data_IF_937188192983
#
_entry.id   IF_937188192983
#
_cell.length_a   1.000
_cell.length_b   1.000
_cell.length_c   1.000
_cell.angle_alpha   90.00
_cell.angle_beta   90.00
_cell.angle_gamma   90.00
#
_symmetry.space_group_name_H-M   'P 1'
#
loop_
_entity.id
_entity.type
_entity.pdbx_description
1 polymer ?
#
# COMPACT_ATOMS: atom_id res chain seq x y z
N UNK A 1 11.33 -11.33 26.22
CA UNK A 1 10.66 -10.72 25.15
C UNK A 1 11.08 -12.34 23.90
N UNK A 2 10.15 -12.91 23.80
CA UNK A 2 10.50 -14.31 22.81
C UNK A 2 10.38 -13.19 21.57
N UNK A 3 10.96 -13.30 20.76
CA UNK A 3 11.25 -12.96 19.47
C UNK A 3 10.49 -14.56 18.63
N UNK A 4 9.41 -14.72 18.15
CA UNK A 4 8.84 -15.45 17.65
C UNK A 4 9.15 -15.27 16.15
N UNK A 5 9.83 -16.12 15.97
CA UNK A 5 10.89 -16.25 14.46
C UNK A 5 9.06 -16.51 13.51
N UNK A 6 9.47 -15.44 12.20
CA UNK A 6 8.11 -15.34 11.45
C UNK A 6 8.30 -16.96 10.04
N UNK A 7 9.44 -17.70 10.77
CA UNK A 7 9.92 -18.50 9.51
C UNK A 7 9.91 -20.30 10.46
N UNK A 8 9.60 -20.92 9.98
CA UNK A 8 9.83 -22.77 10.22
C UNK A 8 11.41 -22.64 10.01
N UNK A 9 12.00 -22.73 11.01
CA UNK A 9 13.81 -22.97 10.93
C UNK A 9 14.04 -21.71 9.62
N UNK A 10 14.35 -21.18 10.74
CA UNK A 10 14.85 -19.22 9.50
C UNK A 10 16.46 -19.98 9.42
N UNK A 11 17.02 -20.62 9.90
CA UNK A 11 18.34 -21.03 8.91
C UNK A 11 18.44 -21.78 8.03
N UNK A 12 17.39 -22.40 7.47
CA UNK A 12 16.83 -22.75 6.65
C UNK A 12 16.10 -22.61 5.55
N UNK A 13 15.83 -21.16 5.56
CA UNK A 13 14.49 -20.54 4.38
C UNK A 13 14.77 -21.28 2.83
N UNK A 14 16.36 -21.14 2.57
CA UNK A 14 16.22 -21.45 0.94
C UNK A 14 16.39 -23.25 0.69
N UNK A 15 16.08 -24.50 1.68
CA UNK A 15 16.09 -25.74 0.96
C UNK A 15 14.65 -25.81 1.08
N UNK A 16 14.60 -26.75 -0.12
CA UNK A 16 12.98 -27.20 -0.65
C UNK A 16 12.20 -27.48 0.24
N UNK A 17 12.59 -28.52 1.17
CA UNK A 17 12.07 -29.64 2.29
C UNK A 17 11.72 -28.69 2.89
N UNK A 18 12.14 -27.31 3.17
CA UNK A 18 11.73 -26.57 4.72
C UNK A 18 10.42 -25.78 4.34
N UNK A 19 10.80 -25.19 2.59
CA UNK A 19 9.38 -24.73 2.41
C UNK A 19 8.22 -25.53 2.30
N UNK A 20 8.66 -26.84 1.84
CA UNK A 20 7.09 -27.32 1.51
C UNK A 20 6.62 -27.99 3.27
N UNK A 21 7.67 -28.42 3.90
CA UNK A 21 7.09 -28.64 5.29
C UNK A 21 6.86 -27.06 6.01
N UNK A 22 6.61 -26.37 6.35
CA UNK A 22 6.28 -24.50 6.21
C UNK A 22 4.72 -24.41 5.80
N UNK A 23 4.78 -24.89 4.65
CA UNK A 23 3.74 -24.47 3.48
C UNK A 23 2.47 -25.64 4.27
N UNK A 24 3.00 -26.39 4.21
CA UNK A 24 2.00 -27.86 5.24
C UNK A 24 1.68 -27.49 6.44
N UNK A 25 2.59 -27.06 7.53
CA UNK A 25 2.52 -26.84 8.74
C UNK A 25 1.78 -25.61 8.70
N UNK A 26 1.40 -24.31 7.89
CA UNK A 26 0.64 -23.38 7.82
C UNK A 26 -0.74 -23.83 8.02
N UNK A 27 -0.70 -24.82 6.70
CA UNK A 27 -1.95 -24.96 6.55
C UNK A 27 -2.87 -25.71 7.61
N UNK A 28 -1.66 -26.53 8.35
CA UNK A 28 -2.27 -27.11 9.17
C UNK A 28 -2.73 -26.36 10.42
N UNK A 29 -1.94 -25.71 10.80
CA UNK A 29 -2.07 -24.23 11.79
C UNK A 29 -4.01 -23.58 11.50
N UNK A 30 -3.85 -23.50 9.91
CA UNK A 30 -4.73 -22.57 9.39
C UNK A 30 -6.17 -23.17 9.82
N UNK A 31 -6.45 -24.49 9.22
CA UNK A 31 -6.97 -25.50 9.64
C UNK A 31 -7.47 -25.23 11.52
N UNK A 32 -6.79 -25.95 11.93
CA UNK A 32 -6.92 -25.82 13.52
C UNK A 32 -7.22 -24.68 14.08
N UNK A 33 -7.12 -23.55 13.45
CA UNK A 33 -7.09 -22.18 14.47
C UNK A 33 -8.70 -22.05 13.96
N UNK A 34 -9.34 -22.02 12.55
CA UNK A 34 -10.57 -21.82 12.22
C UNK A 34 -11.68 -22.55 12.79
N UNK A 35 -11.08 -24.00 12.94
CA UNK A 35 -11.88 -25.07 13.47
C UNK A 35 -12.57 -24.99 14.81
N UNK A 36 -11.19 -24.06 15.83
CA UNK A 36 -11.12 -23.51 17.06
C UNK A 36 -12.09 -22.41 17.05
N UNK A 37 -11.97 -21.13 16.52
CA UNK A 37 -13.08 -19.98 15.87
C UNK A 37 -14.22 -20.37 16.13
N UNK A 38 -14.42 -21.11 15.39
CA UNK A 38 -15.96 -21.58 14.90
C UNK A 38 -16.15 -22.14 15.85
N UNK A 39 -15.83 -23.47 16.59
CA UNK A 39 -16.19 -23.88 18.28
C UNK A 39 -16.42 -23.00 18.96
N UNK A 40 -15.70 -21.62 19.55
CA UNK A 40 -15.41 -20.90 20.11
C UNK A 40 -16.92 -19.53 20.38
N UNK A 41 -17.00 -19.42 18.55
CA UNK A 41 -17.84 -18.47 18.29
C UNK A 41 -19.52 -19.10 18.50
N UNK A 42 -19.27 -20.27 18.39
CA UNK A 42 -20.84 -21.42 18.87
C UNK A 42 -21.23 -21.27 20.24
N UNK A 43 -20.02 -21.27 21.16
CA UNK A 43 -19.97 -21.38 22.41
C UNK A 43 -19.88 -19.88 23.04
N UNK A 44 -20.43 -19.11 22.01
CA UNK A 44 -20.03 -17.23 22.54
C UNK A 44 -18.66 -17.24 23.35
N UNK A 45 -18.02 -17.61 23.27
CA UNK A 45 -16.50 -17.45 23.92
C UNK A 45 -16.06 -16.38 23.42
N UNK A 46 -16.01 -15.14 23.13
CA UNK A 46 -15.28 -14.11 22.35
C UNK A 46 -14.01 -13.82 23.00
N UNK A 47 -13.69 -13.67 24.27
CA UNK A 47 -12.63 -13.22 24.47
C UNK A 47 -11.53 -14.35 24.68
N UNK A 48 -11.96 -15.93 24.37
CA UNK A 48 -10.76 -16.31 24.27
C UNK A 48 -10.80 -16.54 22.52
N UNK A 49 -11.63 -16.52 21.77
CA UNK A 49 -10.95 -15.73 20.47
C UNK A 49 -10.42 -14.34 20.29
N UNK A 50 -10.77 -13.59 21.11
CA UNK A 50 -9.43 -12.44 20.95
C UNK A 50 -8.16 -13.01 21.46
N UNK A 51 -7.74 -14.03 22.60
CA UNK A 51 -6.70 -14.09 22.94
C UNK A 51 -5.58 -15.19 21.94
N UNK A 52 -6.77 -16.32 21.16
CA UNK A 52 -6.45 -17.56 20.07
C UNK A 52 -5.98 -16.12 19.05
N UNK A 53 -6.90 -15.49 18.50
CA UNK A 53 -6.47 -14.82 17.02
C UNK A 53 -4.93 -13.74 17.32
N UNK A 54 -4.89 -13.39 18.17
CA UNK A 54 -4.04 -12.70 18.68
C UNK A 54 -2.76 -12.51 18.41
N UNK A 55 -2.60 -14.22 19.57
CA UNK A 55 -1.29 -15.08 18.74
C UNK A 55 -1.52 -15.81 17.77
N UNK A 56 -2.30 -15.95 17.27
CA UNK A 56 -2.76 -16.14 15.93
C UNK A 56 -1.56 -15.50 14.72
N UNK A 57 -2.15 -13.90 15.27
CA UNK A 57 -1.75 -12.56 14.08
C UNK A 57 -0.03 -12.26 14.71
N UNK A 58 0.35 -12.97 15.73
CA UNK A 58 1.77 -12.71 15.95
C UNK A 58 2.64 -13.39 15.29
N UNK A 59 2.14 -14.47 14.96
CA UNK A 59 2.97 -15.69 13.89
C UNK A 59 2.96 -15.26 12.72
N UNK A 60 1.60 -15.04 12.10
CA UNK A 60 1.25 -14.86 10.88
C UNK A 60 0.64 -13.19 10.68
N UNK A 61 1.11 -12.65 10.98
CA UNK A 61 0.31 -11.07 10.16
C UNK A 61 0.06 -10.33 9.20
N UNK A 62 -0.05 -11.22 8.05
CA UNK A 62 -0.39 -10.50 6.71
C UNK A 62 -1.38 -11.78 6.55
N UNK A 63 -2.13 -12.43 7.05
CA UNK A 63 -3.41 -13.40 7.25
C UNK A 63 -4.69 -12.58 7.19
N UNK A 64 -5.97 -13.16 6.98
CA UNK A 64 -6.90 -12.54 6.92
C UNK A 64 -7.37 -12.61 8.33
N UNK A 65 -6.98 -13.46 9.56
CA UNK A 65 -7.16 -13.41 11.24
C UNK A 65 -7.29 -12.46 11.86
N UNK A 66 -6.53 -10.90 11.16
CA UNK A 66 -6.97 -9.60 11.87
C UNK A 66 -8.76 -9.73 11.79
N UNK A 67 -9.21 -10.07 10.82
CA UNK A 67 -10.56 -9.73 10.20
C UNK A 67 -11.67 -10.77 11.68
N UNK A 68 -11.16 -11.67 12.27
CA UNK A 68 -11.41 -12.65 13.24
C UNK A 68 -11.57 -11.96 14.66
N UNK A 69 -9.78 -11.37 14.88
CA UNK A 69 -9.62 -10.29 15.62
C UNK A 69 -10.98 -9.22 15.99
N UNK A 70 -11.52 -8.69 14.47
CA UNK A 70 -12.13 -7.07 14.69
C UNK A 70 -13.30 -7.95 15.04
N UNK A 71 -13.79 -9.16 14.70
CA UNK A 71 -15.20 -9.34 14.57
C UNK A 71 -15.22 -9.79 15.94
N UNK A 72 -14.53 -10.43 16.92
CA UNK A 72 -14.32 -11.02 18.44
C UNK A 72 -14.78 -9.65 18.83
N UNK A 73 -14.15 -8.67 18.67
CA UNK A 73 -13.82 -7.23 19.75
C UNK A 73 -15.27 -6.42 19.64
N UNK A 74 -15.88 -6.57 18.35
CA UNK A 74 -17.09 -6.02 18.09
C UNK A 74 -18.93 -7.15 18.46
N UNK A 75 -18.10 -8.36 18.67
CA UNK A 75 -18.81 -9.23 19.06
C UNK A 75 -18.96 -9.03 20.81
N UNK A 76 -18.42 -8.51 21.53
CA UNK A 76 -18.00 -8.44 22.53
C UNK A 76 -18.12 -6.51 23.25
N UNK A 77 -18.52 -5.56 22.19
CA UNK A 77 -19.36 -4.75 22.18
C UNK A 77 -17.89 -3.43 22.44
N UNK A 78 -16.57 -3.96 21.73
CA UNK A 78 -15.31 -2.83 22.09
C UNK A 78 -15.13 -2.68 20.79
N UNK A 79 -16.06 -1.57 20.39
CA UNK A 79 -16.18 -0.41 18.86
C UNK A 79 -14.76 -0.39 18.84
N UNK A 80 -14.53 0.70 19.82
CA UNK A 80 -13.35 1.73 19.59
C UNK A 80 -11.74 0.46 20.04
N UNK A 81 -11.83 -0.37 20.34
CA UNK A 81 -10.68 -0.72 19.93
C UNK A 81 -10.43 -1.74 18.97
N UNK A 82 -11.88 -2.19 18.38
CA UNK A 82 -12.31 -2.61 17.22
C UNK A 82 -11.68 -1.76 16.02
N UNK A 83 -11.86 -0.41 16.02
CA UNK A 83 -11.57 0.50 14.68
C UNK A 83 -10.08 0.59 14.87
N UNK A 84 -9.40 1.05 16.26
CA UNK A 84 -8.45 0.98 16.50
C UNK A 84 -7.03 0.07 15.68
N UNK A 85 -7.74 -1.32 16.05
CA UNK A 85 -7.24 -2.15 15.64
C UNK A 85 -7.18 -2.10 13.82
N UNK A 86 -8.24 -1.71 13.58
CA UNK A 86 -8.68 -1.95 11.76
C UNK A 86 -8.16 -0.38 11.24
N UNK A 87 -7.90 0.44 11.75
CA UNK A 87 -6.60 1.58 11.36
C UNK A 87 -5.16 1.06 11.66
N UNK A 88 -4.35 0.78 12.40
CA UNK A 88 -3.39 -0.11 12.86
C UNK A 88 -2.83 -1.26 11.67
N UNK A 89 -3.69 -2.19 11.45
CA UNK A 89 -3.71 -3.10 10.49
C UNK A 89 -4.00 -2.32 9.21
N UNK A 90 -4.71 -1.64 8.97
CA UNK A 90 -4.67 -1.42 7.35
C UNK A 90 -3.24 -0.45 7.26
N UNK A 91 -2.73 0.40 8.16
CA UNK A 91 -1.59 1.14 8.24
C UNK A 91 -0.29 0.05 7.40
N UNK A 92 -0.01 -0.89 8.72
CA UNK A 92 0.78 -1.93 8.76
C UNK A 92 0.78 -2.67 7.38
N UNK A 93 -0.35 -3.06 6.70
CA UNK A 93 -0.54 -3.50 5.55
C UNK A 93 -0.28 -2.58 3.92
N UNK A 94 -0.65 -1.08 4.55
CA UNK A 94 0.02 -0.37 3.28
C UNK A 94 1.37 -0.06 3.51
N UNK A 95 1.85 -0.18 4.71
CA UNK A 95 3.16 0.14 4.70
C UNK A 95 4.39 -1.13 4.61
N UNK A 96 3.92 -1.89 4.88
CA UNK A 96 4.59 -3.17 4.36
C UNK A 96 4.43 -4.24 3.34
N UNK A 97 3.21 -4.25 3.11
CA UNK A 97 2.83 -4.91 1.91
C UNK A 97 1.78 -4.02 0.78
N UNK A 98 1.90 -2.24 0.88
CA UNK A 98 1.79 -1.69 0.18
C UNK A 98 0.46 -2.03 -0.89
N UNK A 99 -0.14 -2.54 0.52
CA UNK A 99 -1.95 -3.22 -0.09
C UNK A 99 -2.89 -2.68 0.96
N UNK A 100 -4.05 -2.70 0.41
CA UNK A 100 -5.64 -2.02 0.93
C UNK A 100 -5.75 -3.15 2.13
N UNK A 101 -6.24 -2.93 3.10
CA UNK A 101 -7.33 -3.58 3.39
C UNK A 101 -8.07 -4.84 2.53
N UNK A 102 -8.46 -6.08 3.01
CA UNK A 102 -9.65 -6.95 2.35
C UNK A 102 -10.95 -6.42 2.17
N UNK A 103 -11.62 -7.12 1.56
CA UNK A 103 -12.84 -6.28 1.49
C UNK A 103 -13.73 -7.08 2.52
N UNK A 104 -13.55 -8.11 2.93
CA UNK A 104 -14.08 -8.84 4.30
C UNK A 104 -13.58 -7.41 5.60
N UNK A 105 -12.60 -6.98 6.22
CA UNK A 105 -12.16 -6.53 6.38
C UNK A 105 -12.75 -4.84 6.63
N UNK A 106 -12.78 -4.54 5.46
CA UNK A 106 -13.80 -3.20 5.29
C UNK A 106 -15.21 -3.31 5.27
N UNK A 107 -15.91 -4.41 5.09
CA UNK A 107 -17.10 -4.75 5.69
C UNK A 107 -17.49 -4.61 6.99
N UNK A 108 -16.46 -5.58 7.83
CA UNK A 108 -16.27 -4.96 9.43
C UNK A 108 -16.39 -3.64 9.57
N UNK A 109 -15.46 -2.97 8.98
CA UNK A 109 -15.55 -1.05 9.85
C UNK A 109 -16.55 -0.96 9.26
N UNK A 110 -17.36 -0.57 8.24
CA UNK A 110 -18.94 0.04 7.78
C UNK A 110 -19.74 -0.65 8.96
N UNK A 111 -19.81 -1.96 9.05
CA UNK A 111 -20.92 -2.58 10.24
C UNK A 111 -20.27 -1.73 11.45
N UNK A 112 -19.23 -1.53 11.75
CA UNK A 112 -19.12 -1.05 13.12
C UNK A 112 -19.30 0.35 13.34
N UNK A 113 -18.57 1.01 12.24
CA UNK A 113 -19.53 2.54 11.94
C UNK A 113 -21.00 2.76 12.61
N UNK A 114 -21.69 1.78 11.46
CA UNK A 114 -23.16 2.08 11.61
C UNK A 114 -23.51 1.74 13.38
N UNK A 115 -22.85 0.65 14.12
CA UNK A 115 -23.34 0.21 15.74
C UNK A 115 -22.67 1.25 16.22
N UNK A 116 -21.51 2.02 16.04
CA UNK A 116 -20.85 3.07 16.79
C UNK A 116 -22.15 4.43 17.00
N UNK A 117 -23.03 3.84 15.85
CA UNK A 117 -23.64 6.03 15.57
C UNK A 117 -23.01 6.78 14.50
N UNK A 118 -22.34 6.16 14.02
CA UNK A 118 -21.47 7.30 12.91
C UNK A 118 -22.61 8.12 11.68
N UNK A 119 -23.81 7.71 12.35
CA UNK A 119 -24.92 8.17 10.90
C UNK A 119 -24.80 9.33 10.68
N UNK A 120 -24.90 10.12 11.60
CA UNK A 120 -24.65 11.91 11.93
C UNK A 120 -23.76 12.15 12.30
N UNK A 121 -22.27 12.75 11.46
CA UNK A 121 -21.24 13.47 12.08
C UNK A 121 -22.20 15.20 11.73
N UNK A 122 -21.41 15.89 12.42
CA UNK A 122 -21.71 17.13 11.82
C UNK A 122 -20.68 17.93 10.67
N UNK A 123 -20.87 18.44 10.13
CA UNK A 123 -20.13 19.14 8.84
C UNK A 123 -18.20 19.16 9.50
N UNK A 124 -17.83 19.99 10.57
CA UNK A 124 -17.05 19.75 11.69
C UNK A 124 -16.49 18.49 11.74
N UNK A 125 -17.10 18.20 12.29
CA UNK A 125 -16.08 16.58 12.67
C UNK A 125 -16.22 15.73 11.36
N UNK A 126 -16.89 16.21 10.29
CA UNK A 126 -16.32 15.65 8.68
C UNK A 126 -14.48 15.88 8.66
N UNK A 127 -15.31 17.66 8.66
CA UNK A 127 -13.57 18.31 7.91
C UNK A 127 -12.74 18.03 9.07
N UNK A 128 -12.53 17.61 9.99
CA UNK A 128 -11.76 17.53 10.86
C UNK A 128 -10.89 15.83 10.33
N UNK A 129 -12.14 15.03 10.40
CA UNK A 129 -11.25 13.66 9.82
C UNK A 129 -10.99 13.54 8.42
N UNK A 130 -10.99 14.80 7.66
CA UNK A 130 -10.66 15.13 6.28
C UNK A 130 -9.24 15.92 6.29
N UNK A 131 -9.23 16.64 7.38
CA UNK A 131 -7.84 17.10 7.55
C UNK A 131 -6.37 16.66 8.60
N UNK A 132 -7.00 15.68 8.86
CA UNK A 132 -5.93 14.92 10.01
C UNK A 132 -5.02 14.18 8.87
N UNK A 133 -5.25 13.78 7.28
CA UNK A 133 -4.78 13.38 6.19
C UNK A 133 -3.55 14.16 5.73
N UNK A 134 -3.32 15.75 6.48
CA UNK A 134 -2.88 16.53 5.16
C UNK A 134 -1.53 17.20 5.68
N UNK A 135 -0.89 16.62 7.09
CA UNK A 135 -0.05 17.17 7.99
C UNK A 135 1.46 16.34 7.04
N UNK A 136 1.42 15.91 5.93
CA UNK A 136 2.93 15.22 5.37
C UNK A 136 3.28 16.56 4.79
N UNK A 137 4.25 16.96 4.44
CA UNK A 137 5.07 17.21 3.62
C UNK A 137 5.32 17.00 2.14
N UNK A 138 5.78 17.41 1.07
CA UNK A 138 5.60 17.11 -0.39
C UNK A 138 5.09 15.90 -0.77
N UNK A 139 4.85 15.43 -2.12
CA UNK A 139 4.09 14.14 -2.31
C UNK A 139 3.15 13.12 -1.51
N UNK A 140 2.17 13.18 -2.08
CA UNK A 140 1.27 12.33 -1.59
C UNK A 140 1.79 10.68 -2.17
N UNK A 141 2.36 10.03 -0.84
CA UNK A 141 2.67 8.93 -1.14
C UNK A 141 1.19 7.56 -0.93
N UNK A 142 1.20 7.04 -2.10
CA UNK A 142 -0.24 6.13 -1.73
C UNK A 142 0.05 4.40 -2.14
N UNK A 143 -0.80 3.55 -1.97
CA UNK A 143 -0.84 2.14 -2.64
C UNK A 143 -1.41 2.55 -3.84
N UNK A 144 -0.64 1.37 -4.81
CA UNK A 144 -1.40 0.99 -5.83
C UNK A 144 -3.04 1.08 -6.40
N UNK A 145 -3.78 0.64 -5.39
CA UNK A 145 -5.06 0.76 -5.83
C UNK A 145 -5.78 2.60 -5.40
N UNK A 146 -5.38 3.03 -4.94
CA UNK A 146 -5.57 4.28 -4.33
C UNK A 146 -4.60 5.45 -5.49
N UNK A 147 -3.70 4.80 -6.12
CA UNK A 147 -3.36 5.66 -7.33
C UNK A 147 -3.67 5.00 -8.45
N UNK A 148 -3.98 4.32 -8.85
CA UNK A 148 -5.57 4.26 -9.54
C UNK A 148 -6.61 4.92 -9.99
N UNK A 149 -7.47 4.90 -8.40
CA UNK A 149 -8.17 5.88 -8.45
C UNK A 149 -7.93 7.02 -8.57
N UNK A 150 -7.37 7.26 -8.11
CA UNK A 150 -6.56 8.86 -8.16
C UNK A 150 -6.35 9.15 -9.78
N UNK A 151 -5.47 8.22 -10.62
CA UNK A 151 -5.48 8.53 -11.94
C UNK A 151 -6.95 8.36 -12.42
N UNK A 152 -7.32 7.09 -11.93
CA UNK A 152 -9.06 7.39 -13.03
C UNK A 152 -9.87 8.64 -12.71
N UNK A 153 -9.61 9.41 -11.32
CA UNK A 153 -10.23 10.96 -10.96
C UNK A 153 -9.60 11.53 -12.07
N UNK A 154 -8.55 11.94 -11.74
CA UNK A 154 -7.79 13.18 -12.52
C UNK A 154 -7.83 13.17 -14.32
N UNK A 155 -8.08 11.79 -14.49
CA UNK A 155 -8.81 11.64 -16.08
C UNK A 155 -9.84 11.92 -16.44
N UNK A 156 -10.96 11.63 -15.21
CA UNK A 156 -12.34 12.52 -15.94
C UNK A 156 -11.72 14.15 -15.51
N UNK A 157 -10.77 14.66 -15.05
CA UNK A 157 -10.70 16.06 -14.42
C UNK A 157 -10.16 16.58 -15.86
N UNK A 158 -9.02 15.72 -16.58
CA UNK A 158 -8.39 16.18 -17.70
C UNK A 158 -9.08 16.63 -18.84
N UNK A 159 -10.57 15.81 -18.85
CA UNK A 159 -11.80 15.76 -20.06
C UNK A 159 -12.38 16.90 -20.17
N UNK A 160 -12.73 17.81 -19.03
CA UNK A 160 -13.66 18.46 -18.42
C UNK A 160 -12.88 20.49 -18.37
N UNK A 161 -11.38 19.88 -17.81
CA UNK A 161 -10.67 21.36 -17.65
C UNK A 161 -9.57 21.31 -18.61
N UNK A 162 -9.31 20.59 -19.38
CA UNK A 162 -7.70 20.52 -20.55
C UNK A 162 -6.61 20.24 -19.37
N UNK A 163 -6.87 20.12 -18.26
CA UNK A 163 -5.18 20.31 -17.18
C UNK A 163 -3.94 19.11 -18.26
N UNK A 164 -3.24 19.76 -18.21
CA UNK A 164 -1.76 18.69 -18.73
C UNK A 164 -1.68 17.61 -17.58
N UNK A 165 -1.73 16.56 -17.75
CA UNK A 165 -1.21 15.49 -16.52
C UNK A 165 -0.15 14.96 -17.23
N UNK A 166 0.97 14.40 -16.76
CA UNK A 166 2.48 13.71 -17.17
C UNK A 166 2.25 12.41 -15.77
N UNK A 167 2.12 11.26 -16.54
CA UNK A 167 3.10 10.19 -15.89
C UNK A 167 4.43 9.72 -15.80
N UNK A 168 4.86 9.77 -15.23
CA UNK A 168 6.92 9.38 -14.94
C UNK A 168 6.77 7.78 -14.29
N UNK A 169 7.79 7.31 -14.70
CA UNK A 169 7.82 6.06 -13.96
C UNK A 169 9.82 5.75 -13.73
N UNK A 170 10.04 5.79 -12.38
CA UNK A 170 11.52 5.99 -12.21
C UNK A 170 11.50 4.24 -11.85
N UNK A 171 12.73 3.93 -12.64
CA UNK A 171 12.88 2.57 -12.54
C UNK A 171 14.46 2.19 -12.17
N UNK A 172 15.32 1.24 -10.97
CA UNK A 172 16.27 1.32 -10.61
C UNK A 172 16.88 0.30 -11.37
N UNK A 173 18.22 0.20 -11.88
CA UNK A 173 18.79 -0.30 -12.97
C UNK A 173 20.55 -0.89 -12.56
N UNK A 174 20.62 -1.26 -13.19
CA UNK A 174 22.27 -1.27 -12.99
C UNK A 174 23.07 -0.54 -13.70
N UNK A 175 23.25 -0.05 -14.52
CA UNK A 175 23.23 1.55 -15.06
C UNK A 175 23.73 0.60 -16.70
N UNK A 176 23.26 -0.31 -17.10
CA UNK A 176 23.08 -0.90 -17.92
C UNK A 176 21.80 -1.25 -18.28
N UNK A 177 20.61 -0.66 -18.32
CA UNK A 177 19.39 -0.78 -18.06
C UNK A 177 18.96 -2.14 -17.91
N UNK A 178 19.37 -3.17 -17.06
CA UNK A 178 19.05 -4.28 -16.71
C UNK A 178 18.58 -4.37 -14.97
N UNK A 179 17.26 -4.93 -14.93
CA UNK A 179 17.16 -5.38 -13.45
C UNK A 179 18.32 -5.55 -12.23
N UNK A 180 18.17 -5.00 -11.32
CA UNK A 180 19.32 -5.24 -9.73
C UNK A 180 18.89 -6.50 -9.28
N UNK A 181 20.00 -6.99 -9.37
CA UNK A 181 19.66 -8.83 -8.97
C UNK A 181 20.30 -8.65 -7.11
N UNK A 182 21.13 -7.55 -6.99
CA UNK A 182 21.25 -7.76 -5.32
C UNK A 182 20.17 -7.14 -4.33
N UNK A 183 19.60 -7.82 -4.09
CA UNK A 183 17.87 -7.74 -3.34
C UNK A 183 18.32 -6.37 -2.12
N UNK A 184 19.49 -6.56 -1.10
CA UNK A 184 19.93 -5.27 -0.56
C UNK A 184 20.26 -4.40 -0.69
N UNK A 185 21.14 -4.06 -1.76
CA UNK A 185 21.29 -2.84 -2.34
C UNK A 185 20.18 -2.35 -3.28
N UNK A 186 18.99 -3.02 -3.74
CA UNK A 186 17.74 -2.96 -4.08
C UNK A 186 16.97 -2.19 -3.44
N UNK A 187 16.76 -2.22 -2.02
CA UNK A 187 15.95 -2.27 -1.20
C UNK A 187 16.06 -0.85 -0.50
N UNK A 188 18.10 -0.41 -0.43
CA UNK A 188 18.58 0.88 -0.02
C UNK A 188 18.69 1.49 -0.78
N UNK A 189 18.97 1.29 -1.70
CA UNK A 189 18.19 2.02 -3.34
C UNK A 189 16.94 2.26 -3.81
N UNK A 190 15.83 1.92 -3.24
CA UNK A 190 14.28 1.95 -3.47
C UNK A 190 14.30 2.79 -2.38
N UNK A 191 14.26 3.02 -1.10
CA UNK A 191 14.23 3.66 -0.18
C UNK A 191 14.73 4.92 -0.29
N UNK A 192 15.81 5.12 -1.18
CA UNK A 192 16.45 6.39 -1.03
C UNK A 192 15.86 7.41 -1.95
N UNK A 193 15.49 6.04 -3.31
CA UNK A 193 14.59 7.01 -4.24
C UNK A 193 12.90 7.20 -4.08
N UNK A 194 12.51 6.53 -2.60
CA UNK A 194 11.49 7.11 -2.53
C UNK A 194 11.46 8.51 -1.53
N UNK A 195 12.43 8.64 -0.73
CA UNK A 195 12.95 9.84 0.03
C UNK A 195 12.80 10.89 -1.45
N UNK A 196 13.70 10.81 -1.84
CA UNK A 196 14.12 11.36 -3.02
C UNK A 196 12.69 12.32 -4.28
N UNK A 197 11.99 10.93 -4.31
CA UNK A 197 10.22 11.81 -4.88
C UNK A 197 9.93 12.35 -4.44
N UNK A 198 9.67 11.79 -2.99
CA UNK A 198 8.83 12.72 -2.07
C UNK A 198 9.16 13.66 -1.63
N UNK A 199 10.29 14.13 -1.44
CA UNK A 199 10.73 16.00 -1.63
C UNK A 199 10.96 16.37 -2.43
N UNK A 200 11.07 16.03 -4.12
CA UNK A 200 11.55 16.51 -5.33
C UNK A 200 9.63 16.90 -5.58
N UNK A 201 8.73 16.62 -5.26
CA UNK A 201 7.63 16.92 -5.83
C UNK A 201 6.36 17.68 -5.05
N UNK A 202 5.76 18.33 -5.62
CA UNK A 202 4.88 19.12 -4.84
C UNK A 202 3.69 18.20 -4.01
N UNK A 203 2.74 18.91 -3.60
CA UNK A 203 1.41 18.55 -2.71
C UNK A 203 0.44 17.90 -3.31
N UNK A 204 1.07 18.61 -4.44
CA UNK A 204 -0.26 18.15 -5.83
C UNK A 204 -0.54 16.91 -6.45
N UNK A 205 0.92 16.30 -6.36
CA UNK A 205 1.47 15.45 -7.11
C UNK A 205 1.64 13.96 -6.17
N UNK A 206 1.07 13.21 -6.79
CA UNK A 206 1.03 11.66 -6.12
C UNK A 206 1.66 10.58 -6.78
N UNK A 207 2.53 9.49 -5.92
CA UNK A 207 3.39 8.54 -6.68
C UNK A 207 3.37 7.15 -5.73
N UNK A 208 3.44 6.04 -6.24
CA UNK A 208 3.33 4.94 -6.02
C UNK A 208 4.51 3.54 -5.99
N UNK A 209 5.07 2.95 -5.05
CA UNK A 209 5.53 1.67 -5.31
C UNK A 209 5.14 1.09 -6.52
N UNK A 210 5.03 0.68 -7.54
CA UNK A 210 5.10 -0.27 -7.99
C UNK A 210 5.55 -1.69 -8.32
N UNK A 211 6.80 -1.64 -8.59
CA UNK A 211 7.66 -2.98 -7.46
C UNK A 211 8.65 -2.56 -6.92
N UNK A 212 9.65 -3.68 -5.72
CA UNK A 212 10.63 -3.17 -5.23
C UNK A 212 11.59 -2.23 -5.81
N UNK A 213 12.03 -2.02 -7.71
CA UNK A 213 12.66 -1.48 -8.32
C UNK A 213 11.99 -0.47 -9.10
N UNK A 214 10.46 -0.06 -8.94
CA UNK A 214 9.91 0.66 -9.71
C UNK A 214 8.51 1.74 -9.11
N UNK A 215 8.99 2.94 -9.76
CA UNK A 215 7.91 3.83 -8.66
C UNK A 215 7.23 4.16 -10.05
N UNK A 216 5.70 5.07 -9.98
CA UNK A 216 4.74 4.99 -10.69
C UNK A 216 4.78 6.74 -10.23
N UNK A 217 4.68 7.99 -10.81
CA UNK A 217 4.45 9.20 -10.34
C UNK A 217 3.31 10.11 -11.11
N UNK A 218 2.60 10.66 -10.83
CA UNK A 218 1.74 11.33 -11.31
C UNK A 218 1.48 12.50 -10.92
N UNK A 219 2.03 13.69 -12.39
CA UNK A 219 2.18 15.29 -12.17
C UNK A 219 1.09 15.78 -12.66
N UNK A 220 0.47 16.68 -11.90
CA UNK A 220 -0.82 17.22 -11.97
C UNK A 220 -0.90 18.67 -12.14
N UNK A 221 -0.89 19.16 -13.49
CA UNK A 221 -0.74 20.64 -14.28
C UNK A 221 0.64 20.65 -14.76
N UNK A 222 1.67 19.77 -14.96
CA UNK A 222 3.22 19.57 -15.66
C UNK A 222 3.01 19.64 -16.86
N UNK A 223 3.96 19.98 -17.32
CA UNK A 223 3.82 19.93 -19.15
C UNK A 223 4.88 19.32 -19.11
N UNK A 224 5.28 19.04 -20.84
CA UNK A 224 6.85 18.27 -21.05
C UNK A 224 7.71 19.06 -20.29
N UNK A 225 8.08 20.06 -20.25
CA UNK A 225 9.55 20.85 -20.04
C UNK A 225 9.49 20.85 -18.85
N UNK A 226 8.25 21.45 -17.94
CA UNK A 226 8.54 21.22 -15.92
C UNK A 226 8.58 19.40 -15.97
N UNK A 227 8.31 18.32 -16.71
CA UNK A 227 9.03 17.23 -16.19
C UNK A 227 10.58 17.15 -16.48
N UNK A 228 11.08 17.65 -17.12
CA UNK A 228 12.65 17.95 -17.06
C UNK A 228 13.42 18.13 -16.20
N UNK A 229 13.10 19.26 -15.16
CA UNK A 229 12.65 19.72 -14.53
C UNK A 229 12.66 19.20 -13.05
N UNK A 230 11.78 18.60 -13.12
CA UNK A 230 11.36 17.46 -12.15
C UNK A 230 11.95 16.46 -11.85
N UNK A 231 12.48 15.85 -12.81
CA UNK A 231 13.85 14.44 -13.36
C UNK A 231 15.18 15.36 -12.82
N UNK A 232 15.43 16.12 -12.85
CA UNK A 232 16.76 16.84 -12.55
C UNK A 232 16.73 17.13 -11.01
N UNK A 233 15.62 17.70 -10.57
CA UNK A 233 15.35 17.51 -9.03
C UNK A 233 15.54 16.19 -8.14
N UNK A 234 14.92 15.48 -8.63
CA UNK A 234 14.89 13.65 -8.21
C UNK A 234 16.43 13.31 -8.42
N UNK A 235 17.10 13.38 -9.87
CA UNK A 235 18.07 13.03 -9.69
C UNK A 235 19.46 13.83 -8.65
N UNK A 236 19.25 14.55 -8.61
CA UNK A 236 19.75 15.70 -7.52
C UNK A 236 19.44 15.49 -6.18
N UNK A 237 18.15 15.01 -5.77
CA UNK A 237 18.28 14.74 -4.17
C UNK A 237 18.45 13.42 -4.13
N UNK A 238 18.54 12.22 -5.27
CA UNK A 238 18.78 10.61 -5.18
C UNK A 238 20.70 11.06 -5.06
N UNK A 239 21.12 11.67 -5.90
CA UNK A 239 22.83 11.39 -5.97
C UNK A 239 23.10 12.19 -4.69
N UNK A 240 22.54 12.98 -3.44
CA UNK A 240 22.96 13.73 -3.05
C UNK A 240 23.92 12.81 -1.63
N UNK A 241 23.50 11.63 -1.88
CA UNK A 241 23.98 10.70 -0.50
C UNK A 241 25.31 9.97 -0.98
N UNK A 242 25.33 9.48 -2.25
CA UNK A 242 26.41 9.00 -3.57
C UNK A 242 26.00 9.19 -4.84
N UNK A 243 27.42 9.92 -5.29
CA UNK A 243 27.44 10.02 -6.57
C UNK A 243 27.57 9.32 -7.37
N UNK A 244 28.39 7.52 -6.95
CA UNK A 244 28.29 6.86 -7.97
C UNK A 244 26.69 6.38 -8.06
N UNK A 245 25.74 6.64 -7.77
CA UNK A 245 24.37 6.51 -8.11
C UNK A 245 23.43 6.89 -9.33
N UNK A 246 24.46 7.89 -9.96
CA UNK A 246 23.79 8.72 -11.10
C UNK A 246 23.28 7.69 -11.89
N UNK A 247 23.81 6.49 -12.60
CA UNK A 247 23.97 5.32 -13.74
C UNK A 247 23.20 4.72 -13.21
N UNK A 248 22.66 4.39 -12.11
CA UNK A 248 21.47 3.00 -11.18
C UNK A 248 20.41 3.62 -11.47
N UNK A 249 19.50 3.82 -12.30
CA UNK A 249 18.24 4.32 -12.64
C UNK A 249 17.61 4.81 -14.02
N UNK A 250 16.39 4.79 -14.17
CA UNK A 250 16.08 5.07 -15.98
C UNK A 250 14.43 6.02 -15.50
N UNK A 251 14.50 7.01 -16.54
CA UNK A 251 12.86 7.47 -16.41
C UNK A 251 12.26 7.63 -17.68
N UNK A 252 10.91 6.86 -17.67
CA UNK A 252 10.56 7.06 -18.83
C UNK A 252 9.60 8.05 -18.41
N UNK A 253 9.09 9.12 -19.41
CA UNK A 253 7.70 10.38 -19.42
C UNK A 253 7.15 10.04 -20.37
N UNK A 254 5.82 9.61 -20.16
CA UNK A 254 4.65 9.85 -20.82
C UNK A 254 3.87 10.32 -20.54
N UNK A 255 3.16 11.62 -21.68
CA UNK A 255 1.88 12.44 -21.48
C UNK A 255 0.46 11.82 -21.50
N UNK A 256 -0.29 11.89 -20.56
CA UNK A 256 -1.14 12.10 -20.94
C UNK A 256 -2.23 11.74 -22.15
N UNK A 257 -2.61 10.91 -23.14
CA UNK A 257 -2.99 10.93 -23.83
C UNK A 257 -4.57 10.64 -24.01
N UNK A 258 -5.14 11.99 -24.39
CA UNK A 258 -7.09 11.86 -24.62
C UNK A 258 -7.02 10.19 -26.07
N UNK A 259 -7.49 9.33 -25.27
CA UNK A 259 -8.12 8.68 -26.80
C UNK A 259 -8.89 9.00 -27.90
N UNK A 260 -8.28 9.86 -28.68
CA UNK A 260 -8.86 10.52 -29.91
C UNK A 260 -9.81 9.39 -30.13
N UNK A 261 -11.38 9.63 -30.09
CA UNK A 261 -12.57 8.67 -30.69
C UNK A 261 -12.16 8.75 -32.21
N UNK A 262 -10.89 7.49 -32.59
CA UNK A 262 -10.70 7.04 -33.86
C UNK A 262 -11.98 6.58 -34.65
N UNK A 263 -13.62 7.66 -34.50
CA UNK A 263 -14.34 7.09 -35.32
C UNK A 263 -14.23 7.25 -36.86
N UNK A 264 -14.31 6.14 -37.17
CA UNK A 264 -13.66 5.73 -38.48
C UNK A 264 -14.26 7.18 -39.65
N UNK A 265 -13.25 7.40 -40.60
CA UNK A 265 -13.50 7.81 -41.81
C UNK A 265 -13.72 5.86 -42.64
N UNK A 266 -14.91 5.55 -43.07
CA UNK A 266 -14.61 4.44 -43.45
C UNK A 266 -14.44 5.34 -45.35
N UNK A 267 -13.39 4.42 -46.24
CA UNK A 267 -13.58 5.11 -47.49
C UNK A 267 -14.77 5.04 -48.58
N UNK A 268 -15.29 6.23 -49.26
CA UNK A 268 -16.25 6.02 -50.21
C UNK A 268 -16.04 4.75 -51.16
#
# INVERSE_FOLDING_TARGET
MFTVSRSFLPTLVEDDWAIVSSVKYKKLYEFAFLQLCDYLKCNREYEKILDVATAAVQIYPFEEWQSIKIDALMALNRYKEAEQYYEETSKMLFEELGASPSEKMMKLFEEMSIKMGRTRRTTNEIKEVLAIADHQSGAFYCNLPSFRDNYRLIRRLIDRTGLSVQVMICSLTDGYGHPLENKERLEVLSENLHKAIRSSLRRSDCFTRYSPSQFLILLIGATPESCQMIYTRIVNHFSQEHKSWKNTWNIVIFPYRRKNNLKGKRPA
#
